data_IF_697115485363
#
_entry.id   IF_697115485363
#
_cell.length_a   1.000
_cell.length_b   1.000
_cell.length_c   1.000
_cell.angle_alpha   90.00
_cell.angle_beta   90.00
_cell.angle_gamma   90.00
#
_symmetry.space_group_name_H-M   'P 1'
#
loop_
_entity.id
_entity.type
_entity.pdbx_description
1 polymer ?
#
# COMPACT_ATOMS: atom_id res chain seq x y z
N UNK A 1 -41.72 -42.32 52.67
CA UNK A 1 -41.81 -42.19 51.26
C UNK A 1 -41.38 -40.71 51.28
N UNK A 2 -39.73 -40.68 50.70
CA UNK A 2 -39.03 -39.42 50.26
C UNK A 2 -39.32 -39.16 49.53
N UNK A 3 -40.08 -37.84 48.88
CA UNK A 3 -39.70 -37.28 46.99
C UNK A 3 -38.72 -36.91 46.78
N UNK A 4 -38.32 -37.53 45.70
CA UNK A 4 -36.85 -37.55 45.03
C UNK A 4 -36.77 -35.71 44.99
N UNK A 5 -35.55 -35.41 45.00
CA UNK A 5 -35.27 -33.55 45.01
C UNK A 5 -35.08 -33.84 43.57
N UNK A 6 -36.11 -32.51 43.04
CA UNK A 6 -35.39 -32.03 41.62
C UNK A 6 -34.52 -31.00 41.68
N UNK A 7 -33.66 -31.17 41.04
CA UNK A 7 -32.18 -30.49 40.29
C UNK A 7 -32.30 -28.88 39.85
N UNK A 8 -31.71 -27.99 40.77
CA UNK A 8 -32.32 -26.86 39.86
C UNK A 8 -31.63 -26.01 39.16
N UNK A 9 -33.30 -25.76 38.44
CA UNK A 9 -33.14 -25.04 36.88
C UNK A 9 -32.31 -23.99 36.95
N UNK A 10 -31.78 -22.82 38.09
CA UNK A 10 -31.34 -22.02 37.66
C UNK A 10 -29.78 -21.96 36.87
N UNK A 11 -29.37 -23.26 36.36
CA UNK A 11 -27.64 -22.97 35.69
C UNK A 11 -28.01 -22.87 34.31
N UNK A 12 -29.19 -23.57 34.02
CA UNK A 12 -29.51 -23.49 32.86
C UNK A 12 -29.05 -22.32 31.17
N UNK A 13 -30.00 -21.51 32.00
CA UNK A 13 -30.42 -20.13 31.16
C UNK A 13 -29.12 -19.88 31.29
N UNK A 14 -28.36 -19.52 32.25
CA UNK A 14 -26.88 -18.85 32.28
C UNK A 14 -26.06 -19.51 31.41
N UNK A 15 -25.59 -20.66 31.81
CA UNK A 15 -25.05 -21.92 30.25
C UNK A 15 -25.37 -20.86 28.96
N UNK A 16 -26.62 -20.87 28.79
CA UNK A 16 -27.17 -20.70 27.29
C UNK A 16 -27.00 -19.18 27.32
N UNK A 17 -27.25 -18.35 28.13
CA UNK A 17 -26.46 -16.70 28.10
C UNK A 17 -24.82 -16.58 27.31
N UNK A 18 -24.17 -17.33 28.30
CA UNK A 18 -23.04 -17.43 28.30
C UNK A 18 -22.16 -17.88 26.80
N UNK A 19 -22.80 -18.81 26.26
CA UNK A 19 -23.03 -19.69 24.95
C UNK A 19 -23.23 -18.74 23.88
N UNK A 20 -24.28 -18.55 24.10
CA UNK A 20 -24.73 -16.91 22.75
C UNK A 20 -23.51 -16.07 23.13
N UNK A 21 -22.86 -15.12 24.03
CA UNK A 21 -22.26 -14.61 24.16
C UNK A 21 -21.04 -14.62 23.46
N UNK A 22 -20.39 -16.13 23.85
CA UNK A 22 -19.25 -16.99 23.24
C UNK A 22 -19.14 -16.44 21.61
N UNK A 23 -20.48 -16.70 21.08
CA UNK A 23 -20.37 -16.90 19.72
C UNK A 23 -20.47 -15.68 19.14
N UNK A 24 -21.07 -14.26 19.71
CA UNK A 24 -21.23 -13.20 19.25
C UNK A 24 -19.68 -12.68 19.38
N UNK A 25 -18.83 -13.16 19.93
CA UNK A 25 -17.76 -12.72 20.30
C UNK A 25 -16.28 -13.28 18.84
N UNK A 26 -16.77 -14.79 18.92
CA UNK A 26 -16.26 -15.19 18.00
C UNK A 26 -16.52 -14.78 16.71
N UNK A 27 -18.03 -14.17 16.07
CA UNK A 27 -18.49 -13.66 15.49
C UNK A 27 -17.84 -12.26 15.04
N UNK A 28 -17.74 -11.47 15.90
CA UNK A 28 -17.06 -10.78 16.01
C UNK A 28 -15.48 -10.58 15.66
N UNK A 29 -14.77 -11.20 16.46
CA UNK A 29 -13.36 -11.52 15.62
C UNK A 29 -13.23 -12.47 14.22
N UNK A 30 -14.33 -12.82 13.57
CA UNK A 30 -13.88 -13.33 12.45
C UNK A 30 -14.48 -12.30 11.56
N UNK A 31 -15.19 -11.37 12.01
CA UNK A 31 -15.76 -10.45 10.95
C UNK A 31 -14.22 -9.70 11.32
N UNK A 32 -13.75 -9.68 12.48
CA UNK A 32 -12.21 -8.38 12.27
C UNK A 32 -11.35 -8.73 11.80
N UNK A 33 -11.08 -10.20 11.50
CA UNK A 33 -9.69 -11.04 11.19
C UNK A 33 -9.83 -10.93 9.68
N UNK A 34 -11.54 -10.72 8.87
CA UNK A 34 -11.90 -10.69 7.33
C UNK A 34 -11.75 -9.30 6.63
N UNK A 35 -11.47 -8.23 7.67
CA UNK A 35 -11.40 -6.87 7.13
C UNK A 35 -9.97 -6.46 7.71
N UNK A 36 -9.15 -7.63 7.11
CA UNK A 36 -7.47 -7.07 7.71
C UNK A 36 -6.83 -5.82 8.72
N UNK A 37 -7.87 -5.75 9.38
CA UNK A 37 -7.64 -4.42 10.42
C UNK A 37 -6.99 -5.22 11.87
N UNK A 38 -6.85 -6.32 12.19
CA UNK A 38 -6.80 -7.06 12.95
C UNK A 38 -5.95 -8.58 12.53
N UNK A 39 -4.76 -8.59 12.44
CA UNK A 39 -4.00 -9.85 11.84
C UNK A 39 -4.43 -11.11 13.43
N UNK A 40 -5.14 -11.69 13.47
CA UNK A 40 -5.26 -12.90 14.06
C UNK A 40 -4.07 -14.01 13.37
N UNK A 41 -2.79 -14.58 14.11
CA UNK A 41 -2.57 -15.34 12.70
C UNK A 41 -3.42 -16.29 11.90
N UNK A 42 -4.14 -17.21 12.79
CA UNK A 42 -4.57 -18.53 12.15
C UNK A 42 -6.22 -17.65 11.47
N UNK A 43 -6.51 -17.21 11.73
CA UNK A 43 -8.05 -16.15 10.85
C UNK A 43 -7.97 -15.20 9.68
N UNK A 44 -6.69 -15.28 9.95
CA UNK A 44 -6.30 -14.19 8.98
C UNK A 44 -5.68 -14.36 8.00
N UNK A 45 -5.22 -15.84 7.84
CA UNK A 45 -4.75 -16.75 6.88
C UNK A 45 -5.41 -17.83 6.30
N UNK A 46 -7.27 -17.60 6.85
CA UNK A 46 -7.49 -18.56 6.03
C UNK A 46 -8.61 -17.60 6.21
N UNK A 47 -9.15 -16.34 6.31
CA UNK A 47 -10.26 -15.34 6.05
C UNK A 47 -9.99 -14.14 4.95
N UNK A 48 -8.50 -13.65 5.82
CA UNK A 48 -7.86 -12.47 5.46
C UNK A 48 -7.63 -12.24 3.98
N UNK A 49 -7.74 -11.15 3.74
CA UNK A 49 -7.26 -10.70 2.04
C UNK A 49 -5.92 -11.08 1.74
N UNK A 50 -5.78 -11.92 0.57
CA UNK A 50 -4.28 -12.49 0.29
C UNK A 50 -3.00 -11.06 -0.10
N UNK A 51 -2.03 -10.66 1.46
CA UNK A 51 -1.50 -9.49 1.33
C UNK A 51 -1.19 -9.46 -0.31
N UNK A 52 -1.03 -7.93 -0.94
CA UNK A 52 -0.33 -7.96 -2.67
C UNK A 52 1.02 -8.33 -2.73
N UNK A 53 1.07 -9.12 -3.74
CA UNK A 53 3.12 -9.24 -4.03
C UNK A 53 3.65 -8.11 -4.35
N UNK A 54 4.51 -7.83 -3.87
CA UNK A 54 5.66 -6.35 -4.31
C UNK A 54 6.33 -6.89 -5.17
N UNK A 55 6.56 -6.90 -6.22
CA UNK A 55 7.56 -7.49 -7.38
C UNK A 55 8.76 -6.42 -6.84
N UNK A 56 9.83 -6.81 -6.45
CA UNK A 56 10.59 -6.06 -6.20
C UNK A 56 12.28 -5.79 -7.04
N UNK A 57 12.52 -4.40 -7.37
CA UNK A 57 13.41 -4.53 -8.13
C UNK A 57 14.84 -3.90 -7.02
N UNK A 58 15.76 -4.82 -7.07
CA UNK A 58 16.62 -5.10 -5.90
C UNK A 58 17.62 -3.93 -6.43
N UNK A 59 17.58 -2.83 -5.70
CA UNK A 59 18.82 -1.75 -5.74
C UNK A 59 20.41 -1.50 -5.06
N UNK A 60 21.47 -2.09 -4.65
CA UNK A 60 22.22 -1.74 -4.06
C UNK A 60 22.46 0.10 -4.04
N UNK A 61 22.77 0.28 -2.68
CA UNK A 61 23.03 1.63 -2.15
C UNK A 61 23.40 2.75 -3.53
N UNK A 62 24.84 1.89 -4.10
CA UNK A 62 25.19 2.68 -5.02
C UNK A 62 24.52 2.73 -6.22
N UNK A 63 23.91 1.69 -6.92
CA UNK A 63 22.86 1.83 -7.85
C UNK A 63 21.81 2.62 -7.24
N UNK A 64 20.83 2.77 -6.41
CA UNK A 64 20.25 3.77 -5.51
C UNK A 64 20.53 5.57 -6.22
N UNK A 65 22.18 6.01 -5.51
CA UNK A 65 22.69 7.07 -5.76
C UNK A 65 22.93 6.85 -7.59
N UNK A 66 23.56 6.02 -8.21
CA UNK A 66 23.73 6.39 -9.58
C UNK A 66 22.03 6.64 -10.56
N UNK A 67 21.50 5.88 -10.07
CA UNK A 67 20.01 5.91 -10.88
C UNK A 67 19.42 7.27 -10.16
N UNK A 68 19.52 8.03 -9.30
CA UNK A 68 18.95 9.13 -8.82
C UNK A 68 19.42 10.22 -9.73
N UNK A 69 21.20 10.23 -9.82
CA UNK A 69 22.04 11.37 -10.33
C UNK A 69 21.81 10.92 -11.85
N UNK A 70 21.12 9.92 -12.79
CA UNK A 70 20.96 9.86 -14.09
C UNK A 70 19.37 10.12 -14.27
N UNK A 71 18.48 10.63 -13.48
CA UNK A 71 17.12 11.07 -13.68
C UNK A 71 17.83 12.42 -13.61
N UNK A 72 17.67 13.06 -12.49
CA UNK A 72 18.87 14.41 -12.02
C UNK A 72 19.41 15.37 -13.32
N UNK A 73 20.20 14.40 -13.87
CA UNK A 73 20.36 15.09 -15.15
C UNK A 73 19.88 14.68 -16.47
N UNK A 74 19.16 13.87 -16.63
CA UNK A 74 17.64 13.99 -17.63
C UNK A 74 16.93 15.27 -17.28
N UNK A 75 16.06 15.02 -15.71
CA UNK A 75 15.64 16.75 -15.77
C UNK A 75 16.17 17.88 -15.81
N UNK A 76 17.54 17.61 -15.48
CA UNK A 76 18.49 19.25 -15.63
C UNK A 76 18.40 19.58 -17.20
N UNK A 77 18.60 18.21 -17.91
CA UNK A 77 19.12 18.93 -19.63
C UNK A 77 17.59 19.26 -20.49
N UNK A 78 16.46 18.45 -19.93
CA UNK A 78 15.05 18.77 -19.92
C UNK A 78 14.49 19.78 -19.26
N UNK A 79 15.10 20.78 -18.72
CA UNK A 79 14.91 22.11 -17.86
C UNK A 79 15.24 22.85 -18.76
N UNK A 80 16.93 22.56 -19.13
CA UNK A 80 17.48 23.51 -20.26
C UNK A 80 17.01 24.19 -21.49
N UNK A 81 16.65 22.92 -21.59
CA UNK A 81 15.92 22.73 -23.05
C UNK A 81 14.74 23.82 -23.66
N UNK A 82 13.64 23.42 -21.66
CA UNK A 82 12.82 24.49 -21.64
C UNK A 82 13.00 26.09 -21.85
N UNK A 83 13.87 26.16 -21.54
CA UNK A 83 14.35 27.53 -20.88
C UNK A 83 15.10 28.22 -22.49
N UNK A 84 15.46 27.56 -22.85
CA UNK A 84 16.06 27.79 -24.39
C UNK A 84 15.31 28.18 -25.68
N UNK A 85 14.01 27.56 -25.29
CA UNK A 85 12.95 27.09 -26.23
C UNK A 85 12.22 28.80 -26.47
N UNK A 86 11.69 29.38 -27.57
CA UNK A 86 11.02 30.58 -27.92
C UNK A 86 9.85 30.17 -28.15
N UNK A 87 9.12 31.10 -28.71
CA UNK A 87 7.97 30.67 -29.05
C UNK A 87 7.82 30.69 -30.34
N UNK A 88 8.92 30.95 -30.93
CA UNK A 88 9.65 30.96 -32.45
C UNK A 88 10.15 29.98 -32.98
N UNK A 89 10.66 28.55 -32.38
CA UNK A 89 11.18 27.63 -32.25
C UNK A 89 10.62 27.23 -31.06
N UNK A 90 9.52 26.42 -30.92
CA UNK A 90 9.15 25.58 -29.54
C UNK A 90 10.19 24.27 -29.81
N UNK A 91 10.54 24.14 -28.80
CA UNK A 91 11.27 22.80 -28.58
C UNK A 91 10.58 21.33 -27.85
N UNK A 92 10.54 20.62 -28.55
CA UNK A 92 9.62 19.32 -27.94
C UNK A 92 10.74 18.63 -26.77
N UNK A 93 9.95 18.76 -25.42
CA UNK A 93 11.06 17.98 -24.59
C UNK A 93 10.55 16.81 -24.67
N UNK A 94 11.41 15.75 -24.73
CA UNK A 94 11.13 14.27 -24.34
C UNK A 94 12.56 13.99 -23.56
N UNK A 95 11.89 12.71 -22.69
CA UNK A 95 12.56 12.10 -21.18
C UNK A 95 12.23 11.03 -21.27
N UNK A 96 13.03 9.72 -21.38
CA UNK A 96 12.45 8.86 -20.71
C UNK A 96 12.71 8.61 -19.50
N UNK A 97 11.97 7.84 -18.64
CA UNK A 97 12.18 7.51 -17.15
C UNK A 97 11.70 6.30 -16.77
N UNK A 98 13.09 5.19 -16.20
CA UNK A 98 12.89 4.16 -15.90
C UNK A 98 11.98 3.98 -14.44
N UNK A 99 11.46 2.79 -14.61
CA UNK A 99 11.01 2.07 -12.81
C UNK A 99 12.16 2.27 -11.76
N UNK A 100 13.46 1.80 -12.29
CA UNK A 100 14.98 1.77 -11.68
C UNK A 100 15.13 3.12 -11.14
N UNK A 101 15.24 4.37 -11.48
CA UNK A 101 15.07 5.77 -11.46
C UNK A 101 13.75 5.77 -10.59
N UNK A 102 12.87 5.58 -10.74
CA UNK A 102 11.62 6.13 -9.98
C UNK A 102 11.84 5.78 -8.60
N UNK A 103 12.40 4.54 -8.36
CA UNK A 103 12.31 3.35 -7.39
C UNK A 103 13.39 3.74 -6.76
N UNK A 104 14.76 4.58 -6.83
CA UNK A 104 15.81 5.15 -6.46
C UNK A 104 15.51 6.55 -5.89
N UNK A 105 14.39 6.93 -6.25
CA UNK A 105 13.95 8.26 -6.12
C UNK A 105 13.14 8.09 -4.96
N UNK A 106 12.49 7.11 -4.40
CA UNK A 106 11.71 7.01 -3.15
C UNK A 106 12.83 6.36 -2.46
N UNK A 107 13.68 5.65 -2.70
CA UNK A 107 14.59 4.57 -1.55
C UNK A 107 15.34 5.69 -1.16
N UNK A 108 15.86 6.83 -1.84
CA UNK A 108 16.49 8.01 -1.68
C UNK A 108 15.66 8.75 -0.24
N UNK A 109 15.15 8.77 -0.52
CA UNK A 109 13.30 9.68 0.57
C UNK A 109 12.92 8.40 1.46
N UNK A 110 13.25 7.84 1.64
CA UNK A 110 12.59 6.75 2.86
C UNK A 110 12.48 7.68 4.40
N UNK A 111 12.96 8.52 4.51
CA UNK A 111 12.49 8.90 5.73
C UNK A 111 11.64 10.03 5.61
N UNK A 112 11.31 10.61 4.55
CA UNK A 112 9.99 11.56 4.35
C UNK A 112 8.54 11.07 3.88
N UNK A 113 9.01 9.36 3.01
CA UNK A 113 8.49 8.64 2.63
C UNK A 113 7.22 8.17 3.73
N UNK A 114 6.05 8.04 3.71
CA UNK A 114 5.09 6.74 4.58
C UNK A 114 5.28 5.14 4.15
N UNK A 115 6.33 5.29 3.31
CA UNK A 115 6.69 3.57 2.28
C UNK A 115 8.28 3.64 2.40
N UNK A 116 8.22 2.43 3.13
CA UNK A 116 9.21 1.51 3.32
C UNK A 116 9.64 0.47 2.37
N UNK A 117 10.54 0.32 1.74
CA UNK A 117 11.43 -0.13 0.74
C UNK A 117 10.17 0.03 -0.58
N UNK A 118 10.24 1.01 -0.67
CA UNK A 118 9.25 1.73 -1.37
C UNK A 118 9.59 1.18 -2.81
N UNK A 119 8.96 0.74 -4.14
CA UNK A 119 8.69 0.09 -5.37
C UNK A 119 8.30 1.21 -6.37
N UNK A 120 8.62 1.37 -7.55
CA UNK A 120 7.84 1.62 -8.53
C UNK A 120 8.41 0.97 -9.98
N UNK A 121 6.50 0.70 -10.60
CA UNK A 121 6.49 -0.21 -11.67
C UNK A 121 5.48 0.69 -12.73
N UNK A 122 6.06 0.75 -13.99
CA UNK A 122 5.28 1.64 -15.02
C UNK A 122 4.37 0.55 -15.50
N UNK A 123 3.55 0.82 -15.54
CA UNK A 123 2.25 0.01 -16.45
C UNK A 123 1.60 0.85 -17.39
N UNK A 124 0.47 0.18 -18.29
CA UNK A 124 -0.32 0.69 -19.13
C UNK A 124 -1.25 1.48 -18.58
N UNK A 125 -1.56 1.51 -17.60
CA UNK A 125 -2.76 2.12 -17.03
C UNK A 125 -2.32 3.22 -15.49
N UNK A 126 -0.51 3.31 -15.53
CA UNK A 126 -0.14 4.31 -15.25
C UNK A 126 0.95 4.10 -13.92
N UNK A 127 1.17 4.16 -12.79
CA UNK A 127 2.19 4.31 -12.02
C UNK A 127 2.14 3.24 -10.79
N UNK A 128 2.23 1.83 -10.65
CA UNK A 128 1.95 1.22 -9.58
C UNK A 128 3.29 1.63 -8.45
N UNK A 129 2.80 1.95 -7.12
CA UNK A 129 3.63 2.64 -6.36
C UNK A 129 3.52 1.10 -5.49
N UNK A 130 4.47 0.33 -4.90
CA UNK A 130 3.78 -0.51 -3.90
C UNK A 130 5.06 -0.40 -2.37
N UNK A 131 4.67 -0.47 -1.41
CA UNK A 131 6.08 -0.17 -0.59
C UNK A 131 5.55 -0.93 1.27
N UNK A 132 6.00 -0.86 2.07
CA UNK A 132 5.60 -1.07 3.68
C UNK A 132 5.14 0.31 4.16
N UNK A 133 4.09 0.08 4.79
CA UNK A 133 3.32 1.23 5.75
C UNK A 133 3.82 0.59 7.00
N UNK A 134 4.74 1.56 7.95
CA UNK A 134 4.57 1.26 9.30
C UNK A 134 3.77 1.75 10.34
N UNK A 135 2.91 2.64 10.27
CA UNK A 135 1.94 3.81 10.81
C UNK A 135 1.17 4.08 9.98
N UNK A 136 -0.41 4.19 10.51
CA UNK A 136 -0.85 4.00 12.25
C UNK A 136 -0.73 2.23 11.71
N UNK A 137 -0.93 1.65 10.74
CA UNK A 137 -1.15 0.32 10.86
C UNK A 137 0.01 -0.06 9.89
N UNK A 138 0.46 -1.21 10.45
CA UNK A 138 1.71 -1.67 9.70
C UNK A 138 1.33 -3.18 8.29
N UNK A 139 1.65 -2.93 7.22
CA UNK A 139 1.08 -3.53 6.08
C UNK A 139 1.70 -3.28 4.62
N UNK A 140 1.80 -3.97 3.92
CA UNK A 140 1.69 -3.87 2.50
C UNK A 140 0.48 -2.81 1.87
N UNK A 141 1.37 -1.65 0.97
CA UNK A 141 0.13 -0.99 0.78
C UNK A 141 0.57 -0.85 -1.13
N UNK A 142 -0.37 -0.85 -1.82
CA UNK A 142 -0.41 -0.44 -3.62
C UNK A 142 -0.92 0.32 -3.70
N UNK A 143 -0.23 1.79 -4.47
CA UNK A 143 -1.20 2.71 -5.13
C UNK A 143 -0.85 2.45 -6.64
N UNK A 144 -1.93 2.88 -7.32
CA UNK A 144 -2.05 3.01 -8.82
C UNK A 144 -2.41 4.21 -8.91
N UNK A 145 -1.29 5.14 -9.68
CA UNK A 145 -1.26 6.58 -9.77
C UNK A 145 -1.00 6.77 -11.30
N UNK A 146 -2.13 7.87 -11.64
CA UNK A 146 -2.60 8.33 -13.09
C UNK A 146 -1.81 9.00 -13.20
N UNK A 147 -0.91 9.52 -14.07
CA UNK A 147 -0.21 11.12 -14.32
C UNK A 147 -1.70 11.51 -15.49
N UNK A 148 -1.65 12.66 -15.58
CA UNK A 148 -2.67 13.55 -16.41
C UNK A 148 -1.86 14.86 -16.14
N UNK A 149 -1.94 15.43 -17.66
CA UNK A 149 -1.59 16.92 -17.80
C UNK A 149 -2.99 17.78 -17.94
N UNK A 150 -2.86 18.65 -17.00
CA UNK A 150 -3.55 20.17 -16.39
C UNK A 150 -3.20 21.12 -16.73
N UNK A 151 -3.91 21.94 -17.09
CA UNK A 151 -3.47 23.21 -17.31
C UNK A 151 -1.49 23.62 -17.66
N UNK A 152 -0.56 23.13 -18.15
CA UNK A 152 0.31 22.84 -18.24
C UNK A 152 1.32 22.12 -16.69
N UNK A 153 0.68 21.54 -15.88
CA UNK A 153 0.96 20.93 -14.94
C UNK A 153 1.18 19.57 -15.17
N UNK A 154 1.31 18.98 -14.82
CA UNK A 154 1.64 17.18 -14.82
C UNK A 154 0.65 16.89 -13.26
N UNK A 155 0.00 16.39 -13.26
CA UNK A 155 -1.22 16.01 -12.02
C UNK A 155 -0.88 14.73 -12.03
N UNK A 156 -1.34 14.06 -10.74
CA UNK A 156 -1.99 12.85 -10.73
C UNK A 156 -2.95 12.11 -9.93
N UNK A 157 -3.71 11.33 -10.28
CA UNK A 157 -5.44 10.74 -10.24
C UNK A 157 -4.77 9.15 -9.14
N UNK A 158 -5.14 9.15 -7.77
CA UNK A 158 -5.36 7.74 -7.57
C UNK A 158 -6.30 7.21 -7.97
N UNK A 159 -5.94 5.81 -8.57
CA UNK A 159 -7.44 5.00 -8.90
C UNK A 159 -7.89 4.32 -8.19
N UNK A 160 -6.10 3.28 -7.69
CA UNK A 160 -6.64 2.46 -6.67
C UNK A 160 -5.52 2.23 -5.55
N UNK A 161 -6.35 1.76 -4.05
CA UNK A 161 -5.36 1.39 -3.21
C UNK A 161 -5.85 0.53 -3.00
N UNK A 162 -4.58 -0.44 -2.66
CA UNK A 162 -5.12 -2.23 -2.14
C UNK A 162 -4.13 -2.56 -0.78
#
# INVERSE_FOLDING_TARGET
MSSPDSPPKKHIGCIILLGILILIFLAGLTALAATGFVRIPVLSSLLGPTPPTIVRVELTKEEVIQQRESLEEKIGAATFQIRTATPENPAPVTFEVTEKELTAVILSGEDEFLLKEGQVRILPEGLELSGMVTEPVSGIMKLLVQPFVNEGQVDFTVKEVV
#
